data_IF_327555758158
#
_entry.id   IF_327555758158
#
_cell.length_a   1.000
_cell.length_b   1.000
_cell.length_c   1.000
_cell.angle_alpha   90.00
_cell.angle_beta   90.00
_cell.angle_gamma   90.00
#
_symmetry.space_group_name_H-M   'P 1'
#
loop_
_entity.id
_entity.type
_entity.pdbx_description
1 polymer ?
#
# COMPACT_ATOMS: atom_id res chain seq x y z
N UNK A 1 51.98 61.82 -33.47
CA UNK A 1 51.09 61.18 -32.48
C UNK A 1 50.63 60.12 -33.21
N UNK A 2 50.92 58.99 -33.85
CA UNK A 2 50.01 57.93 -34.63
C UNK A 2 51.35 56.70 -34.18
N UNK A 3 52.13 56.83 -33.31
CA UNK A 3 52.88 55.62 -32.95
C UNK A 3 52.16 55.08 -31.54
N UNK A 4 51.58 56.20 -30.83
CA UNK A 4 50.81 55.60 -29.92
C UNK A 4 49.50 55.25 -29.74
N UNK A 5 48.66 55.31 -31.12
CA UNK A 5 47.81 54.61 -31.19
C UNK A 5 47.65 53.15 -31.50
N UNK A 6 48.87 52.73 -32.46
CA UNK A 6 49.03 51.26 -32.55
C UNK A 6 49.01 50.37 -31.39
N UNK A 7 49.83 51.08 -30.37
CA UNK A 7 50.69 50.23 -29.12
C UNK A 7 49.18 50.04 -28.13
N UNK A 8 48.63 50.73 -28.18
CA UNK A 8 47.25 50.24 -27.43
C UNK A 8 46.57 49.52 -27.39
N UNK A 9 46.14 49.63 -29.17
CA UNK A 9 45.29 48.70 -29.83
C UNK A 9 45.73 47.57 -29.74
N UNK A 10 47.08 47.15 -29.56
CA UNK A 10 47.82 45.29 -29.81
C UNK A 10 48.04 45.16 -28.50
N UNK A 11 47.97 46.01 -27.59
CA UNK A 11 47.97 45.70 -25.56
C UNK A 11 46.69 45.12 -25.25
N UNK A 12 45.46 45.88 -25.70
CA UNK A 12 44.21 45.49 -25.46
C UNK A 12 43.66 44.32 -26.32
N UNK A 13 44.19 43.91 -27.54
CA UNK A 13 43.42 42.72 -28.29
C UNK A 13 44.73 41.62 -27.90
N UNK A 14 45.55 41.57 -26.91
CA UNK A 14 46.54 40.67 -25.82
C UNK A 14 45.79 40.28 -24.63
N UNK A 15 45.47 41.27 -24.04
CA UNK A 15 44.61 41.37 -22.71
C UNK A 15 43.30 40.55 -22.99
N UNK A 16 42.44 41.44 -23.63
CA UNK A 16 40.92 40.19 -24.18
C UNK A 16 41.36 38.53 -24.59
N UNK A 17 42.57 38.61 -25.29
CA UNK A 17 42.72 37.01 -25.65
C UNK A 17 43.10 36.29 -24.55
N UNK A 18 44.00 36.43 -23.56
CA UNK A 18 44.21 36.16 -22.11
C UNK A 18 43.12 35.80 -21.33
N UNK A 19 41.97 36.48 -21.32
CA UNK A 19 40.71 36.59 -20.23
C UNK A 19 40.00 35.64 -20.73
N UNK A 20 39.76 35.31 -22.23
CA UNK A 20 39.07 34.37 -22.66
C UNK A 20 39.68 32.94 -22.50
N UNK A 21 41.39 32.85 -22.87
CA UNK A 21 41.62 31.31 -22.12
C UNK A 21 41.84 31.08 -20.59
N UNK A 22 41.34 32.26 -19.73
CA UNK A 22 41.74 31.93 -18.35
C UNK A 22 39.53 31.36 -18.04
N UNK A 23 39.34 31.88 -18.89
CA UNK A 23 37.61 31.57 -18.75
C UNK A 23 37.35 30.43 -19.30
N UNK A 24 38.13 29.71 -20.28
CA UNK A 24 37.97 28.50 -21.09
C UNK A 24 38.72 27.50 -20.19
N UNK A 25 40.25 27.65 -19.96
CA UNK A 25 40.49 26.75 -18.16
C UNK A 25 39.19 26.94 -17.28
N UNK A 26 38.35 28.02 -16.37
CA UNK A 26 37.96 27.92 -15.35
C UNK A 26 36.38 27.35 -16.16
N UNK A 27 35.98 27.26 -17.14
CA UNK A 27 35.20 26.22 -17.76
C UNK A 27 35.43 24.99 -17.61
N UNK A 28 36.65 24.62 -18.05
CA UNK A 28 37.05 23.04 -18.40
C UNK A 28 37.34 22.54 -17.20
N UNK A 29 37.48 23.35 -15.92
CA UNK A 29 37.82 22.94 -14.26
C UNK A 29 36.87 22.74 -13.69
N UNK A 30 35.92 23.64 -13.91
CA UNK A 30 34.35 23.47 -13.71
C UNK A 30 33.77 22.12 -14.11
N UNK A 31 33.89 21.83 -15.22
CA UNK A 31 33.46 21.11 -15.92
C UNK A 31 33.88 19.31 -15.05
N UNK A 32 35.08 19.59 -15.03
CA UNK A 32 36.28 18.49 -14.68
C UNK A 32 35.82 18.15 -12.55
N UNK A 33 35.65 19.00 -12.42
CA UNK A 33 35.17 18.96 -10.79
C UNK A 33 33.42 18.90 -10.59
N UNK A 34 32.78 19.41 -11.48
CA UNK A 34 31.12 19.14 -12.06
C UNK A 34 31.12 17.66 -12.02
N UNK A 35 31.48 16.78 -13.30
CA UNK A 35 31.81 15.35 -13.30
C UNK A 35 31.93 14.65 -11.83
N UNK A 36 32.81 14.82 -11.22
CA UNK A 36 33.35 14.16 -10.36
C UNK A 36 32.32 14.45 -8.85
N UNK A 37 31.68 15.37 -8.45
CA UNK A 37 30.92 16.00 -7.67
C UNK A 37 29.36 15.40 -7.92
N UNK A 38 29.21 15.43 -9.52
CA UNK A 38 28.08 14.28 -9.63
C UNK A 38 27.69 13.10 -9.61
N UNK A 39 28.94 12.15 -9.42
CA UNK A 39 28.82 11.02 -9.36
C UNK A 39 28.66 10.67 -8.27
N UNK A 40 29.39 11.68 -6.94
CA UNK A 40 29.00 11.53 -5.31
C UNK A 40 27.44 11.95 -5.26
N UNK A 41 26.51 13.18 -5.97
CA UNK A 41 25.55 13.30 -5.88
C UNK A 41 24.84 12.71 -6.04
N UNK A 42 24.92 11.73 -7.28
CA UNK A 42 24.39 10.48 -7.89
C UNK A 42 23.81 9.49 -6.49
N UNK A 43 24.95 9.40 -5.88
CA UNK A 43 24.93 8.44 -4.65
C UNK A 43 23.96 8.49 -3.73
N UNK A 44 24.55 10.01 -3.15
CA UNK A 44 23.70 10.66 -2.19
C UNK A 44 22.25 11.17 -2.35
N UNK A 45 22.27 11.12 -3.96
CA UNK A 45 20.46 11.60 -4.38
C UNK A 45 19.55 10.04 -4.26
N UNK A 46 20.07 8.79 -4.92
CA UNK A 46 19.74 7.68 -4.38
C UNK A 46 19.24 7.43 -2.82
N UNK A 47 20.23 7.87 -2.07
CA UNK A 47 19.63 7.71 -0.56
C UNK A 47 18.75 8.47 0.28
N UNK A 48 18.80 10.07 -0.79
CA UNK A 48 17.63 10.65 -0.35
C UNK A 48 16.21 10.10 -1.08
N UNK A 49 16.26 9.66 -2.03
CA UNK A 49 15.08 8.98 -2.97
C UNK A 49 14.78 7.78 -2.02
N UNK A 50 15.62 7.22 -1.48
CA UNK A 50 15.26 5.91 -0.68
C UNK A 50 14.67 6.12 0.61
N UNK A 51 14.96 7.30 0.99
CA UNK A 51 14.34 8.14 2.35
C UNK A 51 12.94 8.47 1.79
N UNK A 52 12.89 9.16 0.75
CA UNK A 52 11.33 9.71 -0.10
C UNK A 52 10.55 8.53 -0.63
N UNK A 53 11.22 7.29 -1.09
CA UNK A 53 10.25 6.12 -1.55
C UNK A 53 10.08 5.64 -0.02
N UNK A 54 10.46 6.11 1.37
CA UNK A 54 9.57 5.17 2.24
C UNK A 54 8.89 6.07 2.96
N UNK A 55 8.67 7.51 2.70
CA UNK A 55 7.82 8.07 2.84
C UNK A 55 6.67 8.21 2.11
N UNK A 56 6.41 6.90 0.88
CA UNK A 56 5.52 7.33 -0.37
C UNK A 56 5.03 5.90 -0.27
N UNK A 57 5.33 5.29 0.62
CA UNK A 57 3.90 3.87 0.38
C UNK A 57 2.82 4.00 0.80
N UNK A 58 2.80 4.87 1.83
CA UNK A 58 1.36 5.48 2.38
C UNK A 58 0.51 6.44 1.41
N UNK A 59 -0.86 6.76 1.32
CA UNK A 59 -1.14 7.56 0.56
C UNK A 59 -1.33 8.64 1.44
N UNK A 60 -1.09 10.10 1.00
CA UNK A 60 -0.84 11.16 1.66
C UNK A 60 -1.95 11.48 2.68
N UNK A 61 -2.02 12.42 3.70
CA UNK A 61 -2.74 12.97 4.64
C UNK A 61 -3.00 14.27 3.95
N UNK A 62 -3.49 14.19 2.76
CA UNK A 62 -3.54 15.97 2.61
C UNK A 62 -5.26 16.28 2.32
N UNK A 63 -5.98 17.32 3.51
CA UNK A 63 -6.98 17.58 2.98
C UNK A 63 -7.82 17.33 4.42
N UNK A 64 -7.40 17.20 5.52
CA UNK A 64 -8.66 17.50 6.63
C UNK A 64 -9.05 19.17 6.61
N UNK A 65 -10.55 19.13 6.01
CA UNK A 65 -11.22 20.58 5.97
C UNK A 65 -11.51 20.90 7.47
N UNK A 66 -11.42 21.75 8.40
CA UNK A 66 -11.36 22.17 9.47
C UNK A 66 -13.09 21.86 10.13
N UNK A 67 -13.94 22.03 8.98
CA UNK A 67 -15.53 21.60 9.70
C UNK A 67 -15.67 20.10 10.48
N UNK A 68 -15.04 19.13 9.76
CA UNK A 68 -14.90 17.62 10.63
C UNK A 68 -14.35 17.37 11.87
N UNK A 69 -13.74 18.71 12.49
CA UNK A 69 -13.54 18.14 14.15
C UNK A 69 -14.50 18.95 14.95
N UNK A 70 -15.33 19.31 14.46
CA UNK A 70 -16.08 19.33 15.50
C UNK A 70 -17.69 19.23 15.78
N UNK A 71 -17.88 17.65 14.89
CA UNK A 71 -19.28 16.98 15.15
C UNK A 71 -18.76 15.43 16.00
N UNK A 72 -17.25 15.65 16.24
CA UNK A 72 -16.78 14.26 17.50
C UNK A 72 -16.68 14.72 18.46
N UNK A 73 -17.33 16.20 18.79
CA UNK A 73 -17.48 16.26 20.20
C UNK A 73 -18.74 16.42 20.90
N UNK A 74 -20.00 15.97 20.29
CA UNK A 74 -21.22 15.98 20.73
C UNK A 74 -22.30 14.89 20.40
N UNK A 75 -21.88 13.22 21.34
CA UNK A 75 -22.61 12.59 21.95
C UNK A 75 -21.93 11.85 22.92
N UNK A 76 -22.14 11.89 24.21
CA UNK A 76 -23.67 11.62 24.94
C UNK A 76 -23.21 10.44 25.79
N UNK A 77 -23.15 10.78 27.38
CA UNK A 77 -22.97 10.03 28.16
C UNK A 77 -24.67 9.40 28.21
N UNK A 78 -24.60 8.25 28.44
CA UNK A 78 -25.37 8.19 29.87
C UNK A 78 -25.42 6.31 29.76
N UNK A 79 -25.72 6.06 30.88
CA UNK A 79 -25.46 4.44 31.44
C UNK A 79 -26.40 3.40 31.78
N UNK A 80 -26.11 2.45 32.21
CA UNK A 80 -26.29 1.65 33.18
C UNK A 80 -27.86 0.85 32.19
N UNK A 81 -28.21 -0.57 32.27
CA UNK A 81 -28.39 -1.88 33.60
C UNK A 81 -28.07 -3.39 33.36
N UNK A 82 -27.81 -3.48 34.30
CA UNK A 82 -27.50 -5.50 34.19
C UNK A 82 -28.77 -6.33 33.98
N UNK A 83 -29.30 -7.39 33.58
CA UNK A 83 -29.53 -8.53 33.92
C UNK A 83 -29.20 -9.98 33.14
N UNK A 84 -28.57 -10.84 34.17
CA UNK A 84 -28.19 -12.05 33.99
C UNK A 84 -29.36 -12.96 34.21
N UNK A 85 -28.82 -14.42 34.06
CA UNK A 85 -29.28 -15.81 34.37
C UNK A 85 -31.12 -16.15 33.60
N UNK A 86 -30.82 -17.50 33.41
CA UNK A 86 -30.26 -18.81 34.09
C UNK A 86 -30.07 -19.70 32.41
N UNK A 87 -29.08 -20.96 32.35
CA UNK A 87 -29.45 -21.88 31.63
C UNK A 87 -30.21 -23.09 31.66
N UNK A 88 -30.25 -23.94 30.51
CA UNK A 88 -29.79 -25.10 30.00
C UNK A 88 -30.69 -25.78 28.88
N UNK A 89 -30.03 -26.86 28.53
CA UNK A 89 -28.83 -27.80 28.16
C UNK A 89 -29.04 -28.03 26.52
N UNK A 90 -27.36 -28.46 25.85
CA UNK A 90 -27.34 -29.65 25.12
C UNK A 90 -28.55 -29.74 24.14
N UNK A 91 -28.70 -29.83 22.75
CA UNK A 91 -29.05 -31.09 22.09
C UNK A 91 -27.97 -30.35 20.26
N UNK A 92 -28.11 -31.67 20.01
CA UNK A 92 -26.97 -31.90 18.69
C UNK A 92 -27.62 -31.59 17.66
N UNK A 93 -27.74 -30.11 16.99
CA UNK A 93 -28.38 -29.96 15.77
C UNK A 93 -27.27 -29.53 14.73
N UNK A 94 -26.89 -30.43 13.83
CA UNK A 94 -26.33 -30.43 12.66
C UNK A 94 -26.82 -29.45 12.03
N UNK A 95 -26.07 -28.18 11.90
CA UNK A 95 -25.84 -27.10 10.62
C UNK A 95 -25.86 -27.59 9.22
N UNK A 96 -26.87 -27.19 8.65
CA UNK A 96 -27.20 -27.49 6.84
C UNK A 96 -25.59 -26.59 6.40
N UNK A 97 -25.08 -27.49 5.66
CA UNK A 97 -23.28 -26.71 5.52
C UNK A 97 -23.94 -26.10 4.69
N UNK A 98 -23.57 -24.78 4.64
CA UNK A 98 -23.40 -23.44 3.90
C UNK A 98 -22.59 -24.00 2.40
N UNK A 99 -23.59 -24.40 1.44
CA UNK A 99 -23.23 -24.67 -0.23
C UNK A 99 -22.06 -23.74 -0.24
N UNK A 100 -20.84 -24.56 -0.48
CA UNK A 100 -19.34 -23.68 -1.25
C UNK A 100 -20.24 -22.60 -2.34
N UNK A 101 -19.45 -21.82 -2.14
CA UNK A 101 -19.63 -20.71 -3.32
C UNK A 101 -19.00 -21.42 -4.25
N UNK A 102 -19.08 -22.10 -5.33
CA UNK A 102 -18.50 -22.55 -6.40
C UNK A 102 -18.50 -21.40 -7.17
N UNK A 103 -17.46 -20.58 -7.49
CA UNK A 103 -16.54 -19.83 -8.49
C UNK A 103 -16.68 -20.39 -10.17
N UNK A 104 -17.51 -20.06 -10.55
CA UNK A 104 -17.20 -21.03 -12.24
C UNK A 104 -16.00 -20.23 -12.75
N UNK A 105 -15.17 -21.63 -12.74
CA UNK A 105 -13.52 -21.79 -13.16
C UNK A 105 -13.59 -21.46 -14.88
N UNK A 106 -15.02 -21.42 -15.95
CA UNK A 106 -14.66 -21.91 -16.99
C UNK A 106 -15.37 -20.22 -17.96
N UNK A 107 -15.32 -19.48 -17.55
CA UNK A 107 -15.74 -18.02 -17.87
C UNK A 107 -14.60 -16.40 -17.71
N UNK A 108 -13.75 -16.70 -16.49
CA UNK A 108 -13.00 -16.09 -16.32
C UNK A 108 -11.58 -15.78 -16.72
N UNK A 109 -10.93 -14.25 -17.36
CA UNK A 109 -9.59 -14.39 -17.85
C UNK A 109 -8.53 -15.63 -16.99
N UNK A 110 -8.10 -16.17 -17.00
CA UNK A 110 -6.86 -16.53 -16.28
C UNK A 110 -6.18 -15.47 -15.40
N UNK A 111 -5.74 -14.47 -16.06
CA UNK A 111 -4.73 -12.90 -15.22
C UNK A 111 -5.90 -11.31 -15.87
N UNK A 112 -5.97 -10.72 -15.29
CA UNK A 112 -5.94 -9.25 -15.26
C UNK A 112 -5.18 -8.74 -15.24
N UNK A 113 -5.06 -7.73 -16.03
CA UNK A 113 -3.94 -6.53 -16.32
C UNK A 113 -4.49 -5.21 -15.77
N UNK A 114 -3.23 -4.79 -14.79
CA UNK A 114 -3.39 -3.51 -14.01
C UNK A 114 -2.76 -2.33 -15.39
N UNK A 115 -3.81 -1.48 -15.45
CA UNK A 115 -4.12 -0.82 -17.03
C UNK A 115 -2.33 -0.12 -16.99
N UNK A 116 -2.58 0.57 -15.61
CA UNK A 116 -1.38 2.19 -15.61
C UNK A 116 0.23 1.02 -15.60
N UNK A 117 0.45 -0.19 -14.93
CA UNK A 117 1.51 -0.40 -14.99
C UNK A 117 1.88 -1.84 -16.13
N UNK A 118 0.72 -2.44 -16.28
CA UNK A 118 0.81 -3.95 -17.26
C UNK A 118 0.80 -4.77 -16.42
N UNK A 119 1.48 -4.72 -15.06
CA UNK A 119 1.10 -6.23 -14.58
C UNK A 119 -0.11 -7.05 -14.47
N UNK A 120 0.25 -8.23 -14.08
CA UNK A 120 -0.67 -9.06 -14.42
C UNK A 120 -0.93 -9.94 -12.88
N UNK A 121 -2.39 -9.73 -12.99
CA UNK A 121 -2.94 -10.50 -11.35
C UNK A 121 -3.85 -11.97 -12.51
N UNK A 122 -3.54 -12.76 -11.21
CA UNK A 122 -4.37 -14.12 -11.56
C UNK A 122 -5.61 -13.81 -10.88
N UNK A 123 -6.57 -14.22 -11.51
CA UNK A 123 -7.96 -13.98 -10.99
C UNK A 123 -8.58 -14.72 -9.94
N UNK A 124 -7.75 -15.96 -9.72
CA UNK A 124 -7.70 -16.98 -8.61
C UNK A 124 -6.45 -17.33 -8.35
N UNK A 125 -6.42 -16.60 -6.69
CA UNK A 125 -4.94 -17.45 -5.96
C UNK A 125 -5.78 -18.79 -5.42
N UNK A 126 -4.95 -19.73 -5.63
CA UNK A 126 -4.73 -21.62 -5.14
C UNK A 126 -3.98 -21.46 -4.27
N UNK A 127 -4.28 -22.12 -3.38
CA UNK A 127 -3.34 -22.72 -2.53
C UNK A 127 -2.69 -23.78 -2.45
N UNK A 128 -1.58 -24.19 -2.53
CA UNK A 128 -1.15 -25.63 -3.24
C UNK A 128 -1.43 -26.89 -2.22
N UNK A 129 -2.03 -26.69 -1.05
CA UNK A 129 -2.60 -27.49 -0.10
C UNK A 129 -4.26 -27.36 0.47
N UNK A 130 -4.97 -26.64 -0.23
CA UNK A 130 -6.23 -25.78 0.29
C UNK A 130 -7.06 -25.72 -0.62
N UNK A 131 -8.23 -26.41 -1.01
CA UNK A 131 -9.40 -26.37 -2.26
C UNK A 131 -9.80 -24.75 -2.31
N UNK A 132 -9.82 -23.74 -1.09
CA UNK A 132 -10.47 -22.43 -1.69
C UNK A 132 -9.90 -21.60 -1.93
N UNK A 133 -10.05 -21.44 -3.12
CA UNK A 133 -9.70 -20.51 -4.20
C UNK A 133 -9.84 -19.15 -3.76
N UNK A 134 -8.73 -17.76 -3.49
CA UNK A 134 -9.19 -16.79 -3.32
C UNK A 134 -9.74 -15.64 -4.52
N UNK A 135 -10.58 -15.02 -4.84
CA UNK A 135 -11.18 -14.26 -6.00
C UNK A 135 -10.76 -12.58 -6.04
N UNK A 136 -9.72 -12.53 -7.17
CA UNK A 136 -9.33 -11.28 -7.16
C UNK A 136 -10.75 -10.05 -7.26
N UNK A 137 -10.29 -9.29 -6.18
CA UNK A 137 -11.82 -8.23 -5.67
C UNK A 137 -11.59 -6.91 -6.35
N UNK A 138 -10.49 -6.63 -6.27
CA UNK A 138 -9.80 -5.31 -6.77
C UNK A 138 -8.21 -5.13 -7.26
N UNK A 139 -7.98 -4.27 -7.99
CA UNK A 139 -6.36 -4.07 -8.34
C UNK A 139 -6.37 -2.43 -8.33
N UNK A 140 -4.77 -2.40 -8.17
CA UNK A 140 -4.94 -0.77 -8.36
C UNK A 140 -3.33 -0.38 -8.31
N UNK A 141 -3.12 0.53 -7.93
CA UNK A 141 -1.15 0.53 -8.32
C UNK A 141 -0.84 2.17 -7.44
N UNK A 142 0.39 1.92 -6.89
CA UNK A 142 0.93 2.95 -6.04
C UNK A 142 2.22 3.94 -6.38
N UNK A 143 1.87 5.03 -7.00
CA UNK A 143 2.90 5.70 -7.47
C UNK A 143 3.62 7.05 -6.79
N UNK A 144 4.28 7.33 -6.25
CA UNK A 144 5.33 8.59 -6.06
C UNK A 144 6.05 9.74 -7.25
N UNK A 145 5.73 10.68 -6.41
CA UNK A 145 5.54 11.72 -7.54
C UNK A 145 7.00 12.26 -7.50
N UNK A 146 7.78 12.23 -8.43
CA UNK A 146 9.22 12.85 -8.60
C UNK A 146 9.28 13.77 -8.96
N UNK A 147 9.79 15.36 -8.50
CA UNK A 147 9.69 16.80 -8.98
C UNK A 147 8.14 16.84 -9.68
N UNK A 148 8.78 17.89 -10.50
CA UNK A 148 7.23 18.63 -10.54
C UNK A 148 6.63 17.62 -11.83
N UNK A 149 7.28 16.93 -12.57
CA UNK A 149 6.65 16.17 -13.82
C UNK A 149 6.88 14.41 -14.46
N UNK A 150 7.68 14.30 -13.02
CA UNK A 150 7.80 12.26 -13.45
C UNK A 150 6.89 11.72 -12.17
N UNK A 151 6.34 10.53 -12.57
CA UNK A 151 5.77 9.93 -11.72
C UNK A 151 6.69 8.28 -11.80
N UNK A 152 6.47 8.10 -10.72
CA UNK A 152 7.48 6.73 -10.96
C UNK A 152 6.56 5.56 -10.22
N UNK A 153 6.20 4.44 -10.86
CA UNK A 153 5.10 3.43 -9.94
C UNK A 153 6.03 3.25 -9.19
N UNK A 154 5.62 2.17 -7.54
CA UNK A 154 6.26 1.89 -6.90
C UNK A 154 6.19 0.18 -7.07
N UNK A 155 4.97 0.14 -7.11
CA UNK A 155 4.12 -1.43 -6.76
C UNK A 155 3.20 -1.02 -7.80
N UNK A 156 2.03 -2.71 -8.19
CA UNK A 156 1.03 -2.82 -8.39
C UNK A 156 0.61 -3.49 -7.26
N UNK A 157 -1.03 -3.05 -6.77
CA UNK A 157 -1.45 -4.38 -5.60
C UNK A 157 -2.64 -5.02 -6.79
N UNK A 158 -2.92 -6.46 -6.08
CA UNK A 158 -4.80 -7.22 -6.16
C UNK A 158 -5.19 -7.31 -4.82
N UNK A 159 -6.32 -7.16 -4.45
CA UNK A 159 -6.68 -7.86 -3.09
C UNK A 159 -8.04 -8.89 -3.65
N UNK A 160 -7.63 -10.00 -2.66
CA UNK A 160 -7.99 -11.17 -3.13
C UNK A 160 -8.92 -11.52 -1.40
N UNK A 161 -10.38 -12.24 -1.70
CA UNK A 161 -11.31 -12.26 -0.77
C UNK A 161 -11.73 -14.15 -1.03
N UNK A 162 -11.35 -14.99 -0.07
CA UNK A 162 -12.06 -16.46 -0.09
C UNK A 162 -13.49 -16.23 -0.06
N UNK A 163 -14.44 -16.21 -0.77
CA UNK A 163 -15.73 -16.02 -0.66
C UNK A 163 -16.67 -16.64 0.24
N UNK A 164 -16.22 -18.47 0.81
CA UNK A 164 -17.13 -18.74 1.77
C UNK A 164 -16.98 -17.96 3.56
N UNK A 165 -15.26 -17.21 2.76
CA UNK A 165 -14.96 -16.43 4.59
C UNK A 165 -15.97 -15.59 4.61
N UNK A 166 -16.20 -14.34 3.73
CA UNK A 166 -16.90 -13.27 3.94
C UNK A 166 -18.43 -13.86 3.65
N UNK A 167 -18.74 -14.49 3.31
CA UNK A 167 -20.40 -15.14 3.60
C UNK A 167 -20.41 -15.74 4.62
N UNK A 168 -19.87 -16.26 5.37
CA UNK A 168 -20.09 -17.05 7.29
C UNK A 168 -20.10 -15.40 8.07
N UNK A 169 -18.84 -14.84 7.32
CA UNK A 169 -19.42 -13.62 8.29
C UNK A 169 -20.20 -12.27 7.78
N UNK A 170 -19.89 -11.53 6.73
CA UNK A 170 -21.29 -10.72 6.17
C UNK A 170 -21.89 -10.91 5.60
N UNK A 171 -22.33 -12.33 5.16
CA UNK A 171 -23.65 -12.48 4.29
C UNK A 171 -24.87 -12.43 4.69
N UNK A 172 -25.08 -12.55 5.88
CA UNK A 172 -26.80 -12.48 6.87
C UNK A 172 -27.06 -10.99 6.95
N UNK A 173 -26.19 -10.03 6.53
CA UNK A 173 -26.11 -8.92 6.82
C UNK A 173 -26.27 -7.94 5.67
N UNK A 174 -25.34 -8.44 4.72
CA UNK A 174 -25.24 -7.62 3.33
C UNK A 174 -25.67 -8.51 1.81
N UNK A 175 -26.50 -9.65 2.54
CA UNK A 175 -26.62 -10.64 1.18
C UNK A 175 -27.81 -10.30 0.56
N UNK A 176 -29.03 -9.33 1.01
CA UNK A 176 -29.92 -8.32 0.58
C UNK A 176 -29.77 -6.97 -0.13
N UNK A 177 -29.06 -6.53 0.90
CA UNK A 177 -28.51 -5.18 0.41
C UNK A 177 -28.26 -5.00 -0.88
N UNK A 178 -28.68 -3.86 -2.31
CA UNK A 178 -28.37 -3.91 -3.55
C UNK A 178 -27.07 -3.16 -3.71
N UNK A 179 -26.01 -3.99 -4.49
CA UNK A 179 -24.78 -3.99 -4.47
C UNK A 179 -24.26 -2.35 -4.76
N UNK A 180 -24.72 -1.81 -5.73
CA UNK A 180 -24.67 -0.42 -5.68
C UNK A 180 -24.71 0.70 -4.83
N UNK A 181 -25.27 0.14 -3.41
CA UNK A 181 -25.36 0.92 -2.23
C UNK A 181 -24.01 0.75 -1.40
N UNK A 182 -23.85 -0.54 -1.58
CA UNK A 182 -22.61 -1.08 -0.96
C UNK A 182 -21.49 -0.27 -0.99
N UNK A 183 -21.01 0.02 -1.94
CA UNK A 183 -19.99 1.35 -2.21
C UNK A 183 -19.84 2.34 -1.44
N UNK A 184 -20.73 2.93 -0.82
CA UNK A 184 -20.97 4.37 -0.52
C UNK A 184 -21.42 3.81 1.01
N UNK A 185 -21.94 2.99 1.86
CA UNK A 185 -22.08 2.44 3.38
C UNK A 185 -20.71 2.21 3.98
N UNK A 186 -20.35 3.05 4.32
CA UNK A 186 -19.54 3.46 5.23
C UNK A 186 -19.45 1.94 6.48
N UNK A 187 -20.55 1.67 6.78
CA UNK A 187 -20.73 0.46 8.11
C UNK A 187 -19.45 -0.79 7.31
N UNK A 188 -20.34 -0.91 5.98
CA UNK A 188 -19.68 -2.21 5.27
C UNK A 188 -18.45 -2.43 5.13
N UNK A 189 -17.59 -1.34 4.91
CA UNK A 189 -15.81 -1.00 5.07
C UNK A 189 -15.50 -1.57 6.40
N UNK A 190 -16.32 -0.68 7.49
CA UNK A 190 -15.67 -1.15 8.80
C UNK A 190 -16.19 -2.28 9.23
N UNK A 191 -17.13 -2.90 9.12
CA UNK A 191 -17.18 -4.47 9.16
C UNK A 191 -16.54 -5.72 8.22
N UNK A 192 -16.06 -5.05 7.00
CA UNK A 192 -14.94 -5.74 6.27
C UNK A 192 -13.58 -5.61 6.95
N UNK A 193 -13.71 -4.40 7.72
CA UNK A 193 -12.08 -4.58 8.48
C UNK A 193 -11.81 -4.97 9.91
N UNK A 194 -12.86 -5.07 10.30
CA UNK A 194 -13.28 -5.91 11.79
C UNK A 194 -13.76 -6.95 11.55
N UNK A 195 -14.32 -7.79 11.18
CA UNK A 195 -14.32 -9.05 11.07
C UNK A 195 -12.99 -10.00 10.70
N UNK A 196 -13.00 -11.19 11.06
CA UNK A 196 -11.86 -12.10 10.55
C UNK A 196 -11.75 -12.74 9.46
N UNK A 197 -11.97 -11.92 8.02
CA UNK A 197 -12.18 -12.24 6.91
C UNK A 197 -11.21 -12.58 6.22
N UNK A 198 -11.02 -13.91 5.21
CA UNK A 198 -9.48 -14.40 4.55
C UNK A 198 -9.25 -13.49 3.36
N UNK A 199 -8.48 -12.82 3.25
CA UNK A 199 -8.03 -11.88 2.53
C UNK A 199 -6.39 -11.89 2.13
N UNK A 200 -6.13 -11.67 1.16
CA UNK A 200 -4.83 -11.41 0.52
C UNK A 200 -4.77 -10.11 -0.33
N UNK A 201 -3.88 -9.65 -0.18
CA UNK A 201 -3.41 -8.41 -0.83
C UNK A 201 -2.09 -8.61 -1.32
N UNK A 202 -2.04 -9.44 -2.78
CA UNK A 202 -0.23 -9.46 -3.87
C UNK A 202 -0.10 -7.96 -3.77
N UNK A 203 1.31 -7.50 -3.47
CA UNK A 203 1.88 -6.91 -4.07
C UNK A 203 2.94 -6.96 -5.43
N UNK A 204 3.52 -6.44 -6.10
CA UNK A 204 4.05 -6.68 -6.85
C UNK A 204 5.01 -5.76 -7.80
N UNK A 205 6.17 -5.86 -7.30
CA UNK A 205 7.25 -4.50 -7.33
C UNK A 205 7.18 -3.99 -8.74
N UNK A 206 7.04 -2.33 -8.91
CA UNK A 206 7.11 -1.63 -10.04
C UNK A 206 8.76 -0.89 -10.20
N UNK A 207 9.30 -0.56 -9.08
CA UNK A 207 10.60 0.09 -9.58
C UNK A 207 11.81 -0.37 -8.54
N UNK A 208 13.10 -0.39 -9.75
CA UNK A 208 14.06 -1.54 -9.19
C UNK A 208 14.89 -0.36 -8.20
N UNK A 209 15.31 -0.67 -7.11
CA UNK A 209 15.89 0.26 -6.23
C UNK A 209 14.75 0.36 -4.67
N UNK A 210 14.36 -0.64 -4.66
CA UNK A 210 13.97 -0.46 -3.06
C UNK A 210 14.61 -1.30 -2.18
N UNK A 211 14.91 -0.55 -1.02
CA UNK A 211 15.80 -1.68 -0.43
C UNK A 211 14.76 -1.94 0.67
N UNK A 212 14.67 -3.08 1.36
CA UNK A 212 13.96 -3.64 2.28
C UNK A 212 13.63 -2.98 3.92
N UNK A 213 14.60 -2.41 4.04
CA UNK A 213 14.78 -0.79 4.82
C UNK A 213 13.88 -0.77 4.27
N UNK A 214 14.33 0.26 3.50
CA UNK A 214 13.14 1.41 2.78
C UNK A 214 11.34 1.00 3.10
N UNK A 215 11.47 -0.14 2.66
CA UNK A 215 10.03 -1.15 2.71
C UNK A 215 9.72 -1.54 4.21
N UNK A 216 10.28 -1.12 5.03
CA UNK A 216 9.78 -1.82 6.68
C UNK A 216 9.87 -0.50 7.26
N UNK A 217 10.33 0.62 6.84
CA UNK A 217 10.20 1.94 7.49
C UNK A 217 8.76 2.21 6.93
N UNK A 218 8.55 2.47 6.12
CA UNK A 218 7.00 3.12 5.44
C UNK A 218 5.92 2.24 6.01
N UNK A 219 6.38 0.87 5.66
CA UNK A 219 5.01 0.05 6.64
C UNK A 219 4.92 0.28 8.19
N UNK A 220 6.28 0.60 8.75
CA UNK A 220 6.04 1.01 10.27
C UNK A 220 5.11 2.06 10.33
N UNK A 221 6.00 3.14 9.44
CA UNK A 221 5.45 4.55 9.68
C UNK A 221 3.62 4.42 9.63
N UNK A 222 3.46 3.96 8.15
CA UNK A 222 1.76 3.80 7.93
C UNK A 222 1.00 3.13 9.03
N UNK A 223 1.72 2.24 9.29
CA UNK A 223 0.29 0.85 10.01
C UNK A 223 0.51 1.71 11.92
N UNK A 224 1.91 1.86 11.75
CA UNK A 224 2.04 3.15 13.24
C UNK A 224 0.95 4.05 13.27
N UNK A 225 0.47 4.57 12.41
CA UNK A 225 -0.41 5.92 12.60
C UNK A 225 -2.30 5.24 12.54
N UNK A 226 -2.32 4.03 11.94
CA UNK A 226 -3.18 3.67 11.54
C UNK A 226 -3.91 2.73 13.02
N UNK A 227 -2.78 1.68 13.63
CA UNK A 227 -2.69 1.52 14.57
C UNK A 227 -3.19 2.10 16.31
N UNK A 228 -2.69 3.55 16.00
CA UNK A 228 -2.82 4.77 17.16
C UNK A 228 -4.06 4.87 17.03
N UNK A 229 -4.62 5.23 15.98
CA UNK A 229 -6.33 5.69 15.51
C UNK A 229 -7.07 4.73 16.02
N UNK A 230 -6.81 3.08 15.87
CA UNK A 230 -8.31 2.35 15.94
C UNK A 230 -7.68 1.86 17.45
N UNK A 231 -6.86 1.63 18.16
CA UNK A 231 -6.41 1.56 19.43
C UNK A 231 -5.15 2.52 20.25
N UNK A 232 -5.88 3.38 20.90
CA UNK A 232 -5.05 4.60 21.07
C UNK A 232 -4.62 4.10 22.58
N UNK A 233 -4.33 2.93 22.86
CA UNK A 233 -3.26 2.44 23.85
C UNK A 233 -2.26 1.29 23.57
N UNK A 234 -2.16 1.05 21.84
CA UNK A 234 -1.29 0.22 21.16
C UNK A 234 0.06 0.61 21.79
N UNK A 235 0.62 -0.98 22.23
CA UNK A 235 2.21 -0.95 22.76
C UNK A 235 3.08 -1.17 21.25
N UNK A 236 2.34 -0.83 20.01
CA UNK A 236 3.17 -1.04 18.95
C UNK A 236 3.65 -2.67 18.88
N UNK A 237 3.84 -3.78 19.78
CA UNK A 237 4.44 -4.50 20.11
C UNK A 237 4.18 -5.37 18.57
N UNK A 238 2.70 -6.25 17.72
CA UNK A 238 2.83 -6.54 16.96
C UNK A 238 3.44 -5.85 15.37
N UNK A 239 3.18 -4.66 15.40
CA UNK A 239 4.28 -4.03 14.64
C UNK A 239 5.57 -4.01 14.54
N UNK A 240 6.40 -3.58 15.72
CA UNK A 240 7.65 -4.08 15.68
C UNK A 240 8.17 -5.75 15.49
N UNK A 241 7.18 -6.83 15.93
CA UNK A 241 7.28 -8.12 15.54
C UNK A 241 7.13 -8.01 14.03
N UNK A 242 6.52 -7.33 13.17
CA UNK A 242 6.21 -7.57 11.79
C UNK A 242 7.67 -6.79 11.41
N UNK A 243 7.90 -5.69 11.44
CA UNK A 243 9.05 -5.05 11.08
C UNK A 243 10.32 -5.85 11.12
N UNK A 244 10.53 -6.85 12.36
CA UNK A 244 11.42 -7.63 12.39
C UNK A 244 11.67 -8.67 11.14
N UNK A 245 10.78 -9.16 10.95
CA UNK A 245 10.70 -9.88 10.02
C UNK A 245 10.99 -9.36 8.22
N UNK A 246 11.29 -8.37 7.85
CA UNK A 246 12.52 -7.69 7.17
C UNK A 246 13.89 -7.36 6.83
N UNK A 247 14.25 -8.53 6.92
CA UNK A 247 15.84 -8.75 6.70
C UNK A 247 16.31 -8.15 6.04
N UNK A 248 17.62 -7.74 6.31
CA UNK A 248 18.38 -6.88 5.47
C UNK A 248 19.19 -7.72 4.02
N UNK A 249 19.34 -9.32 4.36
CA UNK A 249 19.26 -10.01 3.53
C UNK A 249 18.11 -10.29 2.01
N UNK A 250 16.78 -9.84 2.61
CA UNK A 250 16.15 -9.58 1.88
C UNK A 250 15.53 -8.88 0.87
N UNK A 251 16.02 -9.43 -0.96
CA UNK A 251 15.90 -8.81 -2.19
C UNK A 251 14.87 -8.32 -2.61
N UNK A 252 14.44 -7.47 -2.97
CA UNK A 252 13.39 -6.70 -3.89
C UNK A 252 13.67 -6.45 -4.91
N UNK A 253 13.63 -6.99 -6.35
CA UNK A 253 13.80 -6.29 -7.12
C UNK A 253 12.42 -6.38 -8.00
N UNK A 254 12.41 -5.72 -9.29
CA UNK A 254 10.97 -5.62 -9.67
C UNK A 254 10.76 -6.81 -9.99
N UNK A 255 9.65 -7.21 -10.13
CA UNK A 255 8.46 -8.35 -10.64
C UNK A 255 8.45 -9.02 -9.18
N UNK A 256 8.97 -8.80 -8.01
CA UNK A 256 8.92 -9.55 -6.57
C UNK A 256 7.52 -9.42 -6.30
N UNK A 257 7.16 -11.03 -5.78
CA UNK A 257 5.27 -10.73 -5.31
C UNK A 257 5.40 -10.90 -3.98
N UNK A 258 4.68 -9.90 -2.86
CA UNK A 258 4.84 -10.17 -1.73
C UNK A 258 3.52 -9.92 -1.30
N UNK A 259 2.95 -10.92 -0.57
CA UNK A 259 1.86 -11.63 -0.06
C UNK A 259 1.62 -11.20 1.50
N UNK A 260 0.35 -10.33 1.55
CA UNK A 260 -0.16 -9.85 3.11
C UNK A 260 -1.14 -10.85 3.28
N UNK A 261 -1.27 -11.56 4.18
CA UNK A 261 -2.62 -12.71 3.88
C UNK A 261 -3.32 -12.25 5.62
N UNK A 262 -4.02 -11.97 5.64
CA UNK A 262 -5.37 -12.66 6.86
C UNK A 262 -5.66 -13.69 6.63
N UNK A 263 -5.56 -14.71 7.90
CA UNK A 263 -6.26 -15.62 8.25
C UNK A 263 -7.62 -15.85 9.20
N UNK A 264 -8.55 -16.49 9.04
CA UNK A 264 -9.60 -16.80 9.45
C UNK A 264 -9.76 -16.13 11.21
N UNK A 265 -8.72 -16.74 12.13
CA UNK A 265 -7.74 -16.71 12.99
C UNK A 265 -7.35 -15.39 13.77
N UNK A 266 -7.07 -14.53 12.67
CA UNK A 266 -6.74 -13.13 12.78
C UNK A 266 -5.35 -13.25 13.05
N UNK A 267 -4.38 -13.82 12.35
CA UNK A 267 -3.01 -13.45 12.15
C UNK A 267 -2.81 -12.69 10.68
N UNK A 268 -1.35 -12.24 10.58
CA UNK A 268 -1.26 -11.55 9.05
C UNK A 268 0.25 -12.42 8.82
N UNK A 269 -0.17 -13.21 7.66
CA UNK A 269 1.07 -14.21 7.34
C UNK A 269 1.63 -12.88 6.16
N UNK A 270 3.22 -12.72 5.72
CA UNK A 270 3.59 -12.06 5.10
C UNK A 270 4.64 -13.38 4.47
N UNK A 271 4.55 -13.57 2.65
CA UNK A 271 5.09 -14.31 2.04
C UNK A 271 5.70 -13.01 1.05
N UNK A 272 6.93 -13.97 0.49
CA UNK A 272 8.01 -12.88 -0.30
C UNK A 272 8.22 -13.96 -1.35
N UNK A 273 7.65 -13.87 -2.66
CA UNK A 273 8.10 -14.90 -3.92
C UNK A 273 7.27 -16.04 -3.53
N UNK A 274 6.45 -16.63 -2.47
CA UNK A 274 6.06 -17.55 -2.29
C UNK A 274 6.02 -18.40 -1.18
N UNK A 275 7.39 -17.68 -0.81
CA UNK A 275 7.62 -18.38 0.97
C UNK A 275 7.69 -17.19 2.32
N UNK A 276 6.84 -17.89 2.86
CA UNK A 276 6.36 -17.33 4.16
C UNK A 276 7.85 -17.04 5.18
N UNK A 277 8.45 -15.61 5.45
CA UNK A 277 8.67 -14.59 6.12
C UNK A 277 8.49 -14.51 7.54
N UNK A 278 7.12 -14.51 7.81
CA UNK A 278 6.93 -13.89 9.13
C UNK A 278 5.36 -13.94 8.97
N UNK A 279 5.00 -14.62 10.32
CA UNK A 279 3.48 -14.19 10.90
C UNK A 279 3.36 -13.08 12.36
N UNK A 280 2.24 -12.65 12.16
CA UNK A 280 2.13 -11.72 13.55
C UNK A 280 0.42 -12.27 13.85
N UNK A 281 0.45 -12.47 15.18
CA UNK A 281 -1.20 -12.76 15.70
C UNK A 281 -1.80 -11.80 16.18
N UNK A 282 -1.99 -10.62 15.21
CA UNK A 282 -2.79 -9.65 15.83
C UNK A 282 -3.85 -9.16 15.05
N UNK A 283 -5.42 -9.13 15.36
CA UNK A 283 -6.02 -8.35 14.57
C UNK A 283 -6.20 -6.89 14.62
N UNK A 284 -5.81 -6.27 15.47
CA UNK A 284 -5.76 -4.65 15.02
C UNK A 284 -4.57 -4.40 14.06
N UNK A 285 -3.00 -5.15 14.01
CA UNK A 285 -2.33 -5.32 12.68
C UNK A 285 -2.97 -5.98 11.09
N UNK A 286 -4.13 -6.83 11.29
CA UNK A 286 -4.31 -7.45 10.28
C UNK A 286 -5.40 -6.01 9.95
N UNK A 287 -6.52 -5.50 10.48
CA UNK A 287 -7.07 -4.44 11.11
C UNK A 287 -6.55 -3.01 9.61
N UNK A 288 -5.38 -2.55 10.82
CA UNK A 288 -4.91 -1.77 10.47
C UNK A 288 -3.89 -1.77 8.80
N UNK A 289 -3.65 -2.87 8.23
CA UNK A 289 -3.05 -3.53 7.17
C UNK A 289 -3.69 -3.10 6.00
N UNK A 290 -5.22 -3.67 5.95
CA UNK A 290 -6.31 -3.79 5.15
C UNK A 290 -6.92 -2.22 5.32
N UNK A 291 -7.04 -1.48 6.25
CA UNK A 291 -7.39 -0.28 6.17
C UNK A 291 -6.43 0.77 5.32
N UNK A 292 -5.43 0.55 4.84
CA UNK A 292 -4.44 0.97 3.67
C UNK A 292 -5.09 0.93 2.47
N UNK A 293 -6.52 -0.17 2.23
CA UNK A 293 -6.56 -0.13 0.84
C UNK A 293 -8.35 0.06 1.13
N UNK A 294 -9.07 -0.89 1.97
CA UNK A 294 -10.19 -0.54 2.12
C UNK A 294 -10.87 0.47 2.68
N UNK A 295 -9.59 1.33 3.74
CA UNK A 295 -10.13 1.91 4.63
C UNK A 295 -10.27 3.57 4.20
N UNK A 296 -9.82 4.68 5.17
CA UNK A 296 -10.03 5.95 4.74
C UNK A 296 -8.77 6.87 5.87
N UNK A 297 -7.98 7.45 4.81
CA UNK A 297 -7.65 7.52 3.22
C UNK A 297 -7.10 6.19 2.67
N UNK A 298 -8.12 5.78 1.60
CA UNK A 298 -7.02 4.54 1.02
C UNK A 298 -6.10 4.23 0.10
N UNK A 299 -5.34 3.43 -0.37
CA UNK A 299 -4.29 4.30 -1.09
C UNK A 299 -5.14 4.75 -2.58
N UNK A 300 -5.93 4.17 -3.16
CA UNK A 300 -7.08 4.40 -4.49
C UNK A 300 -8.33 4.35 -4.03
N UNK A 301 -8.74 5.76 -4.08
CA UNK A 301 -10.25 5.94 -3.82
C UNK A 301 -11.37 4.78 -5.04
N UNK A 302 -10.96 5.21 -6.04
CA UNK A 302 -11.39 4.26 -6.94
C UNK A 302 -11.09 2.19 -6.99
N UNK A 303 -10.18 2.54 -6.92
CA UNK A 303 -10.09 0.93 -5.99
C UNK A 303 -10.46 0.43 -4.94
N UNK A 304 -11.02 1.17 -4.22
CA UNK A 304 -11.86 1.33 -2.82
C UNK A 304 -13.45 1.05 -3.56
N UNK A 305 -13.69 1.66 -4.12
CA UNK A 305 -15.05 1.29 -4.86
C UNK A 305 -14.97 0.26 -5.51
N UNK A 306 -14.29 -0.01 -6.63
CA UNK A 306 -14.19 -1.15 -7.48
C UNK A 306 -14.20 -2.62 -6.35
N UNK A 307 -13.19 -2.68 -5.11
CA UNK A 307 -13.45 -3.56 -4.18
C UNK A 307 -14.60 -3.58 -3.66
N UNK A 308 -15.49 -2.90 -3.24
CA UNK A 308 -16.64 -2.67 -2.42
C UNK A 308 -18.02 -3.54 -3.46
N UNK A 309 -17.74 -2.81 -4.57
CA UNK A 309 -18.70 -3.75 -5.49
C UNK A 309 -18.77 -5.14 -6.40
N UNK A 310 -17.15 -5.73 -6.09
CA UNK A 310 -17.20 -7.06 -6.52
C UNK A 310 -17.09 -7.43 -5.12
N UNK A 311 -17.09 -6.77 -4.03
CA UNK A 311 -17.59 -8.24 -2.74
C UNK A 311 -18.83 -7.78 -2.33
N UNK A 312 -19.48 -6.93 -2.93
CA UNK A 312 -20.84 -7.24 -2.84
C UNK A 312 -21.76 -8.04 -3.84
N UNK A 313 -21.12 -7.99 -5.10
CA UNK A 313 -21.21 -9.49 -6.08
C UNK A 313 -21.01 -10.67 -5.84
N UNK A 314 -20.28 -10.75 -4.23
CA UNK A 314 -19.95 -11.83 -4.31
C UNK A 314 -20.77 -12.63 -3.02
N UNK A 315 -21.25 -11.55 -2.22
CA UNK A 315 -21.95 -11.55 -0.68
C UNK A 315 -23.74 -12.04 -0.84
N UNK A 316 -23.68 -11.58 -2.56
CA UNK A 316 -25.01 -11.75 -3.16
C UNK A 316 -24.82 -13.20 -3.70
N UNK A 317 -24.57 -13.81 -3.65
CA UNK A 317 -23.96 -15.70 -3.80
C UNK A 317 -24.06 -16.55 -2.82
N UNK A 318 -23.98 -15.50 -1.51
CA UNK A 318 -24.14 -16.41 -0.12
C UNK A 318 -26.16 -16.11 -0.20
#
# INVERSE_FOLDING_TARGET
QEAFSCFNKHLAGLQVREEHAIQMLLAKLANATLGRAWNEVEERHACNILMLAAASVIPPFENISPKMLADSMMLGKDGDQIREHVDQPYLDERRPGCARVAVPRTILPEDLTEPRTGIKFPTLLEENSNPTAEVLVGMGYRSMRIMKVKNLNLYAFGLYIQPDSICNKLGSKYATVPVAELKDHPDFYEDLLRENIHMTVRLVVSYNGLSISAVRDAFEKSLGFRLQKMNPNTDYHCLKTFGSYFREDIRIPVGTKIDFRQTCDGQLITEVDGKQIGAVQSKDLCRAFFDMYIGDPPVSVETKQDIAQNVGGLIRRC
#
